data_IF_104085410675
#
_entry.id   IF_104085410675
#
_cell.length_a   1.000
_cell.length_b   1.000
_cell.length_c   1.000
_cell.angle_alpha   90.00
_cell.angle_beta   90.00
_cell.angle_gamma   90.00
#
_symmetry.space_group_name_H-M   'P 1'
#
loop_
_entity.id
_entity.type
_entity.pdbx_description
1 polymer ?
#
# COMPACT_ATOMS: atom_id res chain seq x y z
N UNK A 1 47.61 17.51 -5.00
CA UNK A 1 47.18 16.26 -4.47
C UNK A 1 45.90 16.38 -5.17
N UNK A 2 45.03 15.71 -6.03
CA UNK A 2 43.71 15.52 -6.86
C UNK A 2 43.31 14.58 -6.29
N UNK A 3 42.24 14.83 -5.96
CA UNK A 3 40.60 13.93 -5.09
C UNK A 3 40.25 13.29 -6.23
N UNK A 4 40.53 11.52 -6.58
CA UNK A 4 39.65 10.86 -7.58
C UNK A 4 38.68 10.07 -7.18
N UNK A 5 37.55 10.53 -7.73
CA UNK A 5 36.24 10.04 -6.81
C UNK A 5 36.08 8.20 -7.40
N UNK A 6 37.06 7.17 -7.30
CA UNK A 6 37.05 6.18 -7.42
C UNK A 6 35.66 5.25 -7.11
N UNK A 7 35.41 4.73 -8.42
CA UNK A 7 34.02 4.14 -8.21
C UNK A 7 34.27 2.41 -7.36
N UNK A 8 34.07 2.04 -6.43
CA UNK A 8 34.86 0.89 -5.50
C UNK A 8 34.09 -0.54 -6.44
N UNK A 9 32.92 -0.22 -7.11
CA UNK A 9 31.74 -1.50 -7.37
C UNK A 9 32.05 -1.53 -9.18
N UNK A 10 33.40 -1.29 -9.50
CA UNK A 10 33.98 -1.21 -11.17
C UNK A 10 35.47 -1.44 -11.02
N UNK A 11 36.08 -3.01 -11.49
CA UNK A 11 37.72 -2.96 -11.05
C UNK A 11 38.61 -2.27 -12.06
N UNK A 12 37.83 -1.04 -13.08
CA UNK A 12 38.75 -0.25 -13.30
C UNK A 12 38.28 1.15 -12.45
N UNK A 13 38.01 1.08 -11.64
CA UNK A 13 37.42 2.42 -10.80
C UNK A 13 36.47 3.41 -11.19
N UNK A 14 35.85 3.02 -12.69
CA UNK A 14 35.14 4.08 -13.41
C UNK A 14 33.38 3.92 -13.02
N UNK A 15 32.89 4.59 -13.06
CA UNK A 15 31.47 4.68 -12.71
C UNK A 15 30.63 4.07 -13.83
N UNK A 16 30.01 3.37 -14.09
CA UNK A 16 28.99 3.09 -14.93
C UNK A 16 27.30 3.12 -14.81
N UNK A 17 26.46 2.94 -15.32
CA UNK A 17 25.20 2.80 -15.18
C UNK A 17 25.05 1.34 -15.22
N UNK A 18 25.94 0.62 -16.03
CA UNK A 18 25.53 -0.76 -15.46
C UNK A 18 26.29 -1.61 -13.76
N UNK A 19 27.60 -1.05 -13.77
CA UNK A 19 27.94 -0.87 -12.30
C UNK A 19 26.80 -0.60 -11.42
N UNK A 20 26.78 0.60 -11.44
CA UNK A 20 25.65 0.90 -10.65
C UNK A 20 24.32 -0.04 -10.16
N UNK A 21 23.34 -0.17 -11.54
CA UNK A 21 22.22 -1.13 -11.70
C UNK A 21 22.69 -2.66 -10.93
N UNK A 22 24.02 -3.08 -11.48
CA UNK A 22 23.98 -4.37 -10.59
C UNK A 22 24.55 -4.51 -9.16
N UNK A 23 25.16 -2.92 -8.65
CA UNK A 23 25.38 -2.79 -7.59
C UNK A 23 23.58 -2.76 -6.53
N UNK A 24 22.93 -1.99 -7.31
CA UNK A 24 21.53 -1.61 -7.03
C UNK A 24 20.66 -3.50 -6.41
N UNK A 25 20.78 -3.92 -7.83
CA UNK A 25 20.73 -5.28 -7.45
C UNK A 25 20.95 -6.33 -6.82
N UNK A 26 22.42 -6.04 -6.43
CA UNK A 26 23.28 -6.91 -5.38
C UNK A 26 22.41 -6.43 -3.95
N UNK A 27 22.91 -5.30 -4.04
CA UNK A 27 22.05 -4.56 -2.57
C UNK A 27 20.30 -4.68 -1.85
N UNK A 28 19.53 -5.13 -3.26
CA UNK A 28 18.53 -5.68 -3.24
C UNK A 28 18.12 -7.22 -2.93
N UNK A 29 19.22 -7.77 -3.03
CA UNK A 29 19.53 -9.30 -2.67
C UNK A 29 20.00 -9.34 -1.41
N UNK A 30 19.74 -8.64 -0.49
CA UNK A 30 20.16 -9.50 1.09
C UNK A 30 19.05 -9.62 1.83
N UNK A 31 19.15 -10.93 1.75
CA UNK A 31 17.87 -11.93 2.09
C UNK A 31 17.48 -12.01 3.23
N UNK A 32 16.51 -10.89 3.17
CA UNK A 32 15.47 -10.51 4.02
C UNK A 32 14.23 -10.93 3.59
N UNK A 33 14.09 -12.04 4.10
CA UNK A 33 12.51 -12.73 4.62
C UNK A 33 11.76 -12.99 2.80
N UNK A 34 12.81 -14.52 2.05
CA UNK A 34 11.97 -14.42 0.83
C UNK A 34 10.38 -14.97 0.52
N UNK A 35 9.74 -15.42 1.18
CA UNK A 35 8.36 -15.84 1.36
C UNK A 35 7.30 -14.39 1.54
N UNK A 36 7.73 -13.25 2.17
CA UNK A 36 6.99 -11.75 1.77
C UNK A 36 7.03 -10.97 0.96
N UNK A 37 8.18 -10.68 0.19
CA UNK A 37 8.37 -10.08 -1.17
C UNK A 37 7.98 -11.45 -2.78
N UNK A 38 7.97 -12.10 -2.42
CA UNK A 38 7.51 -13.03 -3.62
C UNK A 38 6.14 -12.75 -3.76
N UNK A 39 5.45 -12.80 -2.65
CA UNK A 39 4.10 -12.46 -2.42
C UNK A 39 3.75 -11.20 -2.67
N UNK A 40 4.30 -10.15 -2.36
CA UNK A 40 4.15 -8.91 -2.93
C UNK A 40 4.23 -8.77 -4.47
N UNK A 41 5.12 -8.72 -5.15
CA UNK A 41 5.28 -9.22 -6.58
C UNK A 41 3.93 -10.04 -7.60
N UNK A 42 3.69 -10.88 -7.12
CA UNK A 42 2.55 -11.37 -7.36
C UNK A 42 1.38 -10.91 -6.99
N UNK A 43 1.55 -10.33 -5.81
CA UNK A 43 0.41 -9.42 -5.66
C UNK A 43 -0.06 -7.79 -6.93
N UNK A 44 1.36 -7.49 -6.99
CA UNK A 44 1.46 -6.20 -7.73
C UNK A 44 0.91 -6.42 -9.41
N UNK A 45 1.64 -7.79 -9.92
CA UNK A 45 1.33 -7.97 -11.15
C UNK A 45 -0.22 -8.67 -11.39
N UNK A 46 -1.06 -9.15 -10.52
CA UNK A 46 -2.25 -9.26 -10.26
C UNK A 46 -2.98 -8.20 -10.35
N UNK A 47 -2.78 -7.08 -9.88
CA UNK A 47 -3.71 -5.76 -9.53
C UNK A 47 -3.41 -4.86 -10.36
N UNK A 48 -2.31 -4.72 -11.68
CA UNK A 48 -1.96 -4.26 -12.57
C UNK A 48 -2.58 -5.06 -13.71
N UNK A 49 -2.99 -6.34 -13.27
CA UNK A 49 -3.97 -6.78 -14.94
C UNK A 49 -5.34 -6.99 -14.36
N UNK A 50 -6.09 -6.83 -12.96
CA UNK A 50 -7.22 -6.26 -12.98
C UNK A 50 -8.19 -5.62 -13.67
N UNK A 51 -9.48 -5.72 -14.27
CA UNK A 51 -10.42 -4.89 -15.22
C UNK A 51 -10.91 -3.71 -14.05
N UNK A 52 -10.25 -2.86 -13.46
CA UNK A 52 -11.03 -1.52 -12.79
C UNK A 52 -10.38 -0.46 -13.63
N UNK A 53 -11.13 0.21 -13.42
CA UNK A 53 -10.99 1.51 -13.90
C UNK A 53 -9.55 2.51 -13.71
N UNK A 54 -8.89 3.01 -14.63
CA UNK A 54 -7.55 3.46 -14.05
C UNK A 54 -7.36 4.40 -12.52
N UNK A 55 -8.95 5.37 -12.48
CA UNK A 55 -9.06 5.85 -11.10
C UNK A 55 -8.98 4.99 -9.69
N UNK A 56 -9.32 4.10 -9.86
CA UNK A 56 -9.35 3.09 -8.70
C UNK A 56 -7.66 2.43 -8.64
N UNK A 57 -7.35 2.29 -9.98
CA UNK A 57 -5.84 1.70 -9.70
C UNK A 57 -4.80 2.78 -8.94
N UNK A 58 -4.85 4.19 -9.60
CA UNK A 58 -4.31 5.69 -8.98
C UNK A 58 -4.41 5.26 -7.56
N UNK A 59 -5.77 5.32 -7.07
CA UNK A 59 -5.73 5.21 -5.87
C UNK A 59 -5.63 4.29 -5.02
N UNK A 60 -5.14 3.24 -4.90
CA UNK A 60 -5.08 1.58 -4.50
C UNK A 60 -3.24 1.91 -4.44
N UNK A 61 -2.36 2.48 -5.61
CA UNK A 61 -1.76 2.30 -5.79
C UNK A 61 -0.81 3.72 -5.03
N UNK A 62 -1.59 4.38 -4.88
CA UNK A 62 -1.34 5.71 -3.47
C UNK A 62 -1.79 5.36 -2.24
N UNK A 63 -2.77 4.73 -2.15
CA UNK A 63 -2.78 4.08 -0.49
C UNK A 63 -1.75 3.36 0.18
N UNK A 64 -1.37 2.21 -0.89
CA UNK A 64 -0.45 1.29 -0.40
C UNK A 64 0.99 1.98 -0.46
N UNK A 65 1.41 2.90 -1.33
CA UNK A 65 2.29 3.85 -0.99
C UNK A 65 2.60 4.44 0.25
N UNK A 66 1.35 4.09 1.13
CA UNK A 66 1.36 5.97 2.41
C UNK A 66 1.22 6.57 1.37
N UNK A 67 1.09 6.83 0.45
CA UNK A 67 1.20 8.34 -0.59
C UNK A 67 -0.48 9.14 -0.48
N UNK A 68 -0.84 8.02 -0.06
CA UNK A 68 -2.37 9.15 0.71
C UNK A 68 -2.34 10.31 1.53
N UNK A 69 -2.67 11.23 1.46
CA UNK A 69 -2.83 12.33 2.46
C UNK A 69 -4.03 11.94 3.92
N UNK A 70 -3.75 11.24 3.92
CA UNK A 70 -4.50 10.65 5.55
C UNK A 70 -4.27 11.80 6.17
N UNK A 71 -5.21 11.89 7.31
CA UNK A 71 -4.91 12.81 8.66
C UNK A 71 -3.40 12.93 9.22
N UNK A 72 -2.87 11.67 9.88
CA UNK A 72 -1.91 11.22 9.86
C UNK A 72 -0.55 11.80 9.16
N UNK A 73 -0.49 11.65 8.03
CA UNK A 73 0.41 12.31 6.93
C UNK A 73 0.18 13.57 6.99
N UNK A 74 -0.30 14.32 6.86
CA UNK A 74 -0.92 15.46 6.96
C UNK A 74 -0.57 16.45 8.19
N UNK A 75 -0.58 15.46 9.32
CA UNK A 75 0.02 16.13 10.87
C UNK A 75 1.31 16.56 11.22
N UNK A 76 2.14 15.27 10.10
CA UNK A 76 3.32 15.95 10.16
C UNK A 76 3.92 16.69 9.01
N UNK A 77 2.77 17.46 8.49
CA UNK A 77 2.96 18.97 7.75
C UNK A 77 2.42 20.45 7.97
N UNK A 78 1.48 20.03 8.48
CA UNK A 78 -0.08 21.33 9.35
C UNK A 78 -0.60 20.77 10.62
N UNK A 79 0.02 21.33 11.35
CA UNK A 79 -0.44 20.83 13.11
C UNK A 79 -2.02 21.31 13.30
N UNK A 80 -2.37 21.66 12.93
CA UNK A 80 -4.09 22.31 12.93
C UNK A 80 -5.31 21.60 11.95
N UNK A 81 -4.99 20.61 11.78
CA UNK A 81 -6.19 19.48 11.40
C UNK A 81 -6.68 18.77 11.92
N UNK A 82 -7.93 18.41 11.67
CA UNK A 82 -8.78 17.45 12.47
C UNK A 82 -8.39 16.29 12.29
N UNK A 83 -7.71 15.17 13.28
CA UNK A 83 -6.80 14.38 13.67
C UNK A 83 -8.18 13.01 13.69
N UNK A 84 -9.58 13.42 12.81
CA UNK A 84 -10.72 12.42 13.45
C UNK A 84 -11.10 11.77 12.29
N UNK A 85 -11.68 10.50 12.61
CA UNK A 85 -12.00 10.40 11.15
C UNK A 85 -13.00 11.01 10.77
N UNK A 86 -13.92 10.80 9.70
CA UNK A 86 -14.47 11.77 9.23
C UNK A 86 -16.01 10.92 9.38
N UNK A 87 -16.01 9.67 9.59
CA UNK A 87 -17.49 9.08 9.75
C UNK A 87 -17.65 8.85 11.62
N UNK A 88 -16.18 8.63 12.10
CA UNK A 88 -16.81 7.94 13.59
C UNK A 88 -16.51 9.23 14.44
N UNK A 89 -15.83 10.37 14.05
CA UNK A 89 -15.21 11.60 14.85
C UNK A 89 -14.55 11.05 15.94
N UNK A 90 -14.34 9.43 16.24
CA UNK A 90 -13.51 9.72 17.73
C UNK A 90 -12.37 9.03 17.58
N UNK A 91 -11.78 8.02 16.48
CA UNK A 91 -10.64 7.92 16.36
C UNK A 91 -9.96 8.32 15.31
N UNK A 92 -8.27 8.53 15.54
CA UNK A 92 -7.28 8.80 14.57
C UNK A 92 -7.56 8.80 13.27
N UNK A 93 -7.47 9.22 11.85
CA UNK A 93 -7.70 9.21 11.13
C UNK A 93 -6.54 8.56 10.13
N UNK A 94 -6.39 7.01 10.17
CA UNK A 94 -5.57 5.97 9.93
C UNK A 94 -6.21 5.20 8.25
N UNK A 95 -5.42 5.04 7.20
CA UNK A 95 -6.06 4.24 6.17
C UNK A 95 -6.68 3.27 6.45
N UNK A 96 -6.39 2.43 7.27
CA UNK A 96 -6.80 1.07 8.06
C UNK A 96 -8.15 1.45 8.86
N UNK A 97 -7.50 2.51 9.68
CA UNK A 97 -9.03 2.47 10.22
C UNK A 97 -10.52 3.26 9.52
N UNK A 98 -10.41 4.04 8.22
CA UNK A 98 -10.96 4.66 7.49
C UNK A 98 -11.75 3.68 6.31
N UNK A 99 -10.96 2.79 6.27
CA UNK A 99 -11.18 1.63 5.14
C UNK A 99 -11.52 -0.04 5.87
N UNK A 100 -11.35 0.00 6.68
CA UNK A 100 -11.24 -1.47 7.54
C UNK A 100 -11.87 -1.44 8.61
N UNK A 101 -11.50 -0.62 9.41
CA UNK A 101 -11.95 -0.49 11.00
C UNK A 101 -13.01 0.20 11.49
N UNK A 102 -13.43 1.37 10.98
CA UNK A 102 -14.14 2.17 10.95
C UNK A 102 -15.81 1.70 11.39
N UNK A 103 -17.01 2.16 12.23
CA UNK A 103 -18.14 1.53 12.22
C UNK A 103 -18.25 1.49 10.54
N UNK A 104 -18.69 2.79 9.51
CA UNK A 104 -18.83 2.89 8.50
C UNK A 104 -18.25 2.06 7.95
N UNK A 105 -17.19 1.49 7.63
CA UNK A 105 -16.36 0.65 6.91
C UNK A 105 -17.02 -0.29 7.01
N UNK A 106 -17.14 -1.28 8.51
CA UNK A 106 -17.62 -2.83 8.78
C UNK A 106 -18.98 -3.01 8.11
N UNK A 107 -19.67 -1.66 8.18
CA UNK A 107 -20.99 -1.99 7.86
C UNK A 107 -21.10 -2.26 6.63
N UNK A 108 -20.51 -1.32 5.10
CA UNK A 108 -20.59 -1.90 4.32
C UNK A 108 -19.65 -2.66 3.89
N UNK A 109 -18.33 -3.29 4.21
CA UNK A 109 -18.59 -4.50 4.39
C UNK A 109 -19.06 -5.88 4.71
N UNK A 110 -19.85 -5.45 5.74
CA UNK A 110 -21.34 -6.51 5.83
C UNK A 110 -22.29 -6.67 5.26
N UNK A 111 -22.36 -5.72 4.85
CA UNK A 111 -23.01 -5.72 2.99
C UNK A 111 -22.64 -6.30 1.77
N UNK A 112 -21.51 -5.99 1.32
CA UNK A 112 -20.79 -6.86 0.69
C UNK A 112 -20.99 -8.38 0.52
N UNK A 113 -21.34 -8.60 -0.86
CA UNK A 113 -21.36 -10.41 -0.87
C UNK A 113 -19.72 -11.04 -0.99
N UNK A 114 -18.95 -10.18 -0.13
CA UNK A 114 -17.62 -11.10 -0.24
C UNK A 114 -17.63 -11.61 1.59
N UNK A 115 -17.00 -12.64 1.55
CA UNK A 115 -17.23 -13.21 2.76
C UNK A 115 -15.50 -13.10 3.43
N UNK A 116 -15.67 -11.90 4.04
CA UNK A 116 -14.71 -11.09 4.64
C UNK A 116 -15.01 -11.64 6.38
N UNK A 117 -14.47 -12.86 5.87
CA UNK A 117 -14.28 -13.53 7.97
C UNK A 117 -13.02 -12.36 8.56
N UNK A 118 -13.14 -11.27 9.39
CA UNK A 118 -12.78 -9.99 9.85
C UNK A 118 -11.40 -10.98 10.35
N UNK A 119 -10.31 -10.65 8.83
CA UNK A 119 -9.37 -11.44 9.58
C UNK A 119 -8.50 -10.98 10.54
N UNK A 120 -8.09 -11.60 11.62
CA UNK A 120 -7.82 -10.76 12.97
C UNK A 120 -6.76 -9.79 12.89
N UNK A 121 -6.77 -8.63 13.08
CA UNK A 121 -6.27 -7.55 12.48
C UNK A 121 -5.47 -6.80 13.71
N UNK A 122 -4.16 -7.61 13.99
CA UNK A 122 -2.96 -7.66 14.37
C UNK A 122 -2.72 -6.01 13.93
N UNK A 123 -1.41 -5.18 14.67
CA UNK A 123 -0.53 -4.60 14.23
C UNK A 123 -0.13 -4.32 13.14
N UNK A 124 -0.94 -4.40 12.02
CA UNK A 124 -0.46 -4.83 10.84
C UNK A 124 -1.27 -3.54 9.81
N UNK A 125 -0.61 -3.09 8.83
CA UNK A 125 -1.21 -2.17 8.14
C UNK A 125 -2.27 -2.37 7.08
N UNK A 126 -2.51 -1.21 6.54
CA UNK A 126 -3.93 -1.45 5.57
C UNK A 126 -3.23 -2.44 3.98
N UNK A 127 -1.82 -1.68 3.68
CA UNK A 127 -1.47 -3.04 2.80
C UNK A 127 -1.17 -4.55 2.99
N UNK A 128 -0.75 -4.92 4.08
CA UNK A 128 -0.24 -5.89 4.72
C UNK A 128 -1.68 -6.80 4.90
N UNK A 129 -3.02 -5.57 4.99
CA UNK A 129 -4.65 -6.05 5.19
C UNK A 129 -4.83 -6.78 3.67
N UNK A 130 -4.79 -5.71 2.91
CA UNK A 130 -5.28 -6.38 1.87
C UNK A 130 -4.46 -7.02 1.15
N UNK A 131 -3.18 -7.34 0.90
CA UNK A 131 -2.82 -8.27 0.48
C UNK A 131 -3.20 -10.01 0.98
N UNK A 132 -3.60 -9.90 2.27
CA UNK A 132 -3.79 -10.72 2.71
C UNK A 132 -5.36 -11.60 2.79
N UNK A 133 -6.04 -10.70 2.39
CA UNK A 133 -7.38 -10.51 2.03
C UNK A 133 -8.20 -10.90 0.86
N UNK A 134 -6.95 -10.09 0.18
CA UNK A 134 -7.39 -10.79 -1.34
C UNK A 134 -6.32 -12.02 -1.86
N UNK A 135 -5.87 -12.50 -1.00
CA UNK A 135 -5.14 -13.74 -1.51
C UNK A 135 -6.10 -14.99 -1.76
N UNK A 136 -7.49 -14.83 -1.00
CA UNK A 136 -8.52 -15.81 -0.71
C UNK A 136 -9.64 -15.48 -1.89
N UNK A 137 -9.17 -14.23 -2.29
CA UNK A 137 -10.86 -13.91 -3.47
C UNK A 137 -9.92 -14.63 -5.02
N UNK A 138 -10.93 -14.92 -5.72
CA UNK A 138 -10.86 -15.10 -7.35
C UNK A 138 -10.60 -13.63 -7.78
N UNK A 139 -10.74 -13.81 -9.13
CA UNK A 139 -10.43 -12.26 -9.96
C UNK A 139 -11.41 -11.40 -9.84
N UNK A 140 -12.97 -11.66 -9.71
CA UNK A 140 -14.03 -10.97 -9.18
C UNK A 140 -14.38 -10.08 -7.89
N UNK A 141 -14.01 -10.82 -7.16
CA UNK A 141 -14.12 -10.69 -5.39
C UNK A 141 -12.97 -9.96 -5.37
N UNK A 142 -11.63 -9.80 -6.08
CA UNK A 142 -10.65 -9.10 -5.87
C UNK A 142 -10.86 -7.80 -6.47
N UNK A 143 -11.75 -7.66 -7.79
CA UNK A 143 -12.06 -6.45 -8.52
C UNK A 143 -13.17 -5.58 -7.21
N UNK A 144 -14.21 -6.50 -6.40
CA UNK A 144 -15.01 -6.26 -5.95
C UNK A 144 -14.58 -5.37 -4.51
N UNK A 145 -13.34 -6.14 -3.71
CA UNK A 145 -12.70 -5.58 -2.87
C UNK A 145 -12.06 -4.26 -3.08
N UNK A 146 -10.92 -4.35 -4.09
CA UNK A 146 -10.60 -2.94 -4.48
C UNK A 146 -11.55 -1.43 -4.81
N UNK A 147 -12.62 -1.57 -5.61
CA UNK A 147 -13.93 -1.27 -6.32
C UNK A 147 -14.31 -1.00 -4.45
N UNK A 148 -14.48 -1.55 -3.51
CA UNK A 148 -15.31 -0.93 -2.18
C UNK A 148 -14.41 -0.14 -1.53
N UNK A 149 -13.33 -0.11 -1.30
CA UNK A 149 -12.10 0.18 -0.41
C UNK A 149 -12.06 1.64 -1.30
N UNK A 150 -12.42 1.96 -2.76
CA UNK A 150 -12.63 3.06 -3.50
C UNK A 150 -13.80 4.10 -3.31
N UNK A 151 -15.06 3.07 -2.99
CA UNK A 151 -15.84 4.01 -2.71
C UNK A 151 -16.35 4.10 -1.25
N UNK A 152 -15.60 3.11 -0.09
CA UNK A 152 -15.24 3.56 1.44
C UNK A 152 -14.98 5.30 1.28
N UNK A 153 -13.33 4.90 0.54
CA UNK A 153 -12.87 6.67 0.49
C UNK A 153 -13.10 7.41 0.16
N UNK A 154 -14.32 6.99 -1.45
CA UNK A 154 -14.58 8.19 -1.69
C UNK A 154 -15.78 9.16 -1.07
N UNK A 155 -16.74 8.51 -0.19
CA UNK A 155 -17.56 8.84 0.50
C UNK A 155 -16.88 9.47 1.81
N UNK A 156 -15.53 9.17 2.34
CA UNK A 156 -15.11 10.57 3.32
C UNK A 156 -14.19 11.80 2.87
N UNK A 157 -14.09 11.72 1.49
CA UNK A 157 -13.65 12.57 0.82
C UNK A 157 -14.55 13.34 -0.25
N UNK A 158 -15.29 13.02 -0.48
CA UNK A 158 -16.77 13.58 -1.63
C UNK A 158 -17.22 15.02 -0.94
#
# INVERSE_FOLDING_TARGET
>A
MSDLRIWHYSRNGMFSVRSAYHLACSLEDQPCSSSLHQNEHSWWRRFCQAKLPSKIKVFIWHVCSNAIPTGKSLATRISSLTMCCPFCQDCEEDTLHTMVLCLFATQVWGCAPLHLAVVRIGSMGFREWLVVVSAQFDEIDFQLLLGLCWSIWWCGNG
#
